data_IF_485652473819
#
_entry.id   IF_485652473819
#
_cell.length_a   1.000
_cell.length_b   1.000
_cell.length_c   1.000
_cell.angle_alpha   90.00
_cell.angle_beta   90.00
_cell.angle_gamma   90.00
#
_symmetry.space_group_name_H-M   'P 1'
#
loop_
_entity.id
_entity.type
_entity.pdbx_description
1 polymer ?
#
# COMPACT_ATOMS: atom_id res chain seq x y z
N UNK A 1 -18.08 -18.55 -33.49
CA UNK A 1 -17.73 -16.90 -34.00
C UNK A 1 -16.28 -16.72 -33.31
N UNK A 2 -15.68 -16.72 -32.07
CA UNK A 2 -14.26 -16.66 -31.53
C UNK A 2 -12.86 -17.43 -32.57
N UNK A 3 -13.38 -18.27 -32.87
CA UNK A 3 -12.07 -19.42 -33.73
C UNK A 3 -11.79 -18.60 -34.86
N UNK A 4 -12.90 -18.01 -35.33
CA UNK A 4 -11.80 -17.64 -36.82
C UNK A 4 -11.07 -16.08 -36.68
N UNK A 5 -11.19 -15.57 -35.87
CA UNK A 5 -10.36 -14.04 -35.45
C UNK A 5 -9.11 -14.67 -35.10
N UNK A 6 -8.94 -15.50 -33.94
CA UNK A 6 -7.24 -15.91 -33.71
C UNK A 6 -7.06 -16.72 -34.91
N UNK A 7 -7.42 -17.40 -35.75
CA UNK A 7 -6.70 -18.25 -37.02
C UNK A 7 -5.82 -17.23 -37.83
N UNK A 8 -6.97 -15.87 -38.35
CA UNK A 8 -6.76 -14.95 -38.86
C UNK A 8 -5.17 -14.05 -38.62
N UNK A 9 -5.42 -14.06 -37.30
CA UNK A 9 -4.18 -13.24 -36.52
C UNK A 9 -2.69 -13.80 -36.66
N UNK A 10 -2.94 -15.32 -36.36
CA UNK A 10 -1.48 -16.54 -36.57
C UNK A 10 -1.21 -16.60 -37.86
N UNK A 11 -2.11 -16.37 -38.61
CA UNK A 11 -2.03 -16.21 -40.14
C UNK A 11 -0.96 -14.70 -40.67
N UNK A 12 -1.70 -13.74 -40.14
CA UNK A 12 -0.89 -12.39 -40.06
C UNK A 12 0.56 -12.77 -39.73
N UNK A 13 0.65 -12.92 -38.34
CA UNK A 13 1.85 -13.09 -37.65
C UNK A 13 2.77 -13.95 -38.55
N UNK A 14 2.58 -14.85 -38.77
CA UNK A 14 3.11 -16.12 -39.86
C UNK A 14 3.84 -15.41 -41.04
N UNK A 15 3.42 -14.12 -41.16
CA UNK A 15 3.50 -13.33 -42.52
C UNK A 15 3.01 -13.34 -43.74
N UNK A 16 1.90 -14.62 -43.87
CA UNK A 16 1.09 -13.96 -44.67
C UNK A 16 0.46 -12.72 -45.11
N UNK A 17 0.39 -12.77 -46.55
CA UNK A 17 0.09 -11.48 -46.97
C UNK A 17 -1.54 -11.23 -46.81
N UNK A 18 -1.86 -9.86 -46.76
CA UNK A 18 -3.51 -9.65 -46.13
C UNK A 18 -4.48 -9.72 -46.68
N UNK A 19 -4.08 -9.78 -48.50
CA UNK A 19 -4.52 -10.16 -49.60
C UNK A 19 -5.31 -12.31 -49.45
N UNK A 20 -4.04 -12.18 -49.00
CA UNK A 20 -4.40 -13.60 -49.22
C UNK A 20 -5.32 -14.59 -48.00
N UNK A 21 -5.11 -13.92 -46.60
CA UNK A 21 -6.03 -14.21 -45.70
C UNK A 21 -7.42 -13.92 -45.60
N UNK A 22 -7.26 -12.67 -46.62
CA UNK A 22 -8.93 -11.57 -46.75
C UNK A 22 -9.68 -13.18 -47.76
N UNK A 23 -8.75 -13.37 -48.94
CA UNK A 23 -9.88 -14.28 -49.42
C UNK A 23 -9.77 -15.94 -48.82
N UNK A 24 -9.12 -16.78 -47.98
CA UNK A 24 -8.95 -17.55 -47.28
C UNK A 24 -10.17 -17.69 -46.55
N UNK A 25 -10.45 -16.72 -46.20
CA UNK A 25 -11.23 -16.26 -44.20
C UNK A 25 -12.04 -15.87 -44.85
N UNK A 26 -12.23 -15.39 -45.79
CA UNK A 26 -13.48 -14.32 -46.51
C UNK A 26 -13.74 -13.56 -45.64
N UNK A 27 -12.92 -12.55 -44.97
CA UNK A 27 -12.78 -11.33 -44.66
C UNK A 27 -12.69 -10.10 -45.66
N UNK A 28 -12.87 -8.95 -45.30
CA UNK A 28 -12.39 -7.79 -46.18
C UNK A 28 -10.63 -7.45 -45.85
N UNK A 29 -9.97 -7.09 -47.02
CA UNK A 29 -8.69 -6.25 -46.96
C UNK A 29 -8.43 -5.19 -45.66
N UNK A 30 -9.59 -4.47 -46.33
CA UNK A 30 -9.81 -3.03 -45.52
C UNK A 30 -9.85 -3.82 -43.96
N UNK A 31 -10.80 -4.44 -43.23
CA UNK A 31 -11.08 -5.16 -42.40
C UNK A 31 -9.86 -5.66 -41.34
N UNK A 32 -8.84 -6.50 -41.96
CA UNK A 32 -7.57 -7.30 -41.64
C UNK A 32 -6.58 -6.17 -41.33
N UNK A 33 -6.40 -5.06 -42.17
CA UNK A 33 -5.63 -3.71 -42.28
C UNK A 33 -5.99 -3.15 -41.00
N UNK A 34 -7.58 -2.80 -40.84
CA UNK A 34 -7.46 -2.27 -40.03
C UNK A 34 -7.44 -3.28 -38.06
N UNK A 35 -7.41 -4.05 -38.35
CA UNK A 35 -7.07 -5.33 -37.31
C UNK A 35 -5.70 -5.26 -37.02
N UNK A 36 -4.96 -5.44 -37.85
CA UNK A 36 -3.70 -5.14 -37.82
C UNK A 36 -2.97 -3.97 -37.21
N UNK A 37 -3.12 -2.85 -37.57
CA UNK A 37 -2.96 -1.81 -37.46
C UNK A 37 -3.38 -1.51 -35.56
N UNK A 38 -4.69 -1.75 -35.31
CA UNK A 38 -5.06 -1.78 -34.01
C UNK A 38 -4.55 -2.60 -32.96
N UNK A 39 -2.96 -3.91 -33.36
CA UNK A 39 -1.85 -4.77 -32.68
C UNK A 39 -0.69 -3.81 -32.40
N UNK A 40 -0.08 -3.37 -31.25
CA UNK A 40 0.51 -2.62 -31.03
C UNK A 40 2.04 -3.68 -31.46
N UNK A 41 3.05 -2.92 -32.31
CA UNK A 41 3.99 -3.35 -32.62
C UNK A 41 3.93 -3.85 -34.27
N UNK A 42 2.79 -3.96 -34.37
CA UNK A 42 2.96 -4.36 -36.26
C UNK A 42 2.68 -3.28 -36.75
N UNK A 43 3.46 -3.51 -37.92
CA UNK A 43 3.63 -2.64 -38.96
C UNK A 43 3.52 -3.59 -40.50
N UNK A 44 2.39 -2.95 -41.48
CA UNK A 44 2.32 -3.72 -42.83
C UNK A 44 2.99 -2.97 -43.95
N UNK A 45 3.92 -3.83 -44.76
CA UNK A 45 4.78 -3.50 -45.62
C UNK A 45 3.54 -3.55 -46.98
N UNK A 46 4.04 -1.83 -47.35
CA UNK A 46 3.21 -1.32 -48.00
C UNK A 46 3.69 -2.22 -49.60
N UNK A 47 5.03 -2.91 -50.21
CA UNK A 47 5.66 -3.39 -51.03
C UNK A 47 4.46 -4.97 -51.14
N UNK A 48 4.56 -5.51 -50.35
CA UNK A 48 4.36 -6.42 -50.30
C UNK A 48 2.77 -7.21 -49.82
N UNK A 49 2.23 -6.26 -48.80
CA UNK A 49 1.00 -6.31 -48.24
C UNK A 49 1.39 -7.44 -46.83
N UNK A 50 2.47 -7.78 -46.35
CA UNK A 50 2.89 -8.85 -45.10
C UNK A 50 2.67 -7.52 -44.13
N UNK A 51 2.70 -8.26 -42.96
CA UNK A 51 2.64 -7.77 -41.38
C UNK A 51 3.89 -8.33 -40.95
N UNK A 52 4.94 -6.90 -40.54
CA UNK A 52 5.65 -6.99 -39.94
C UNK A 52 5.63 -7.05 -38.43
N UNK A 53 6.43 -7.90 -37.52
CA UNK A 53 6.15 -7.01 -35.39
C UNK A 53 7.38 -6.71 -35.26
N UNK A 54 7.74 -5.38 -35.08
CA UNK A 54 8.94 -5.35 -34.58
C UNK A 54 9.25 -6.24 -33.16
N UNK A 55 10.22 -6.46 -33.13
CA UNK A 55 11.06 -7.31 -32.43
C UNK A 55 11.91 -6.13 -31.10
N UNK A 56 11.58 -6.02 -30.32
CA UNK A 56 12.66 -5.21 -29.34
C UNK A 56 13.70 -5.81 -28.60
N UNK A 57 13.59 -6.97 -29.18
CA UNK A 57 14.89 -7.92 -28.18
C UNK A 57 15.78 -8.47 -29.64
N UNK A 58 16.87 -7.37 -29.88
CA UNK A 58 18.01 -7.75 -30.20
C UNK A 58 18.90 -6.23 -30.57
N UNK A 59 19.45 -6.21 -29.41
CA UNK A 59 20.68 -5.16 -30.02
C UNK A 59 21.62 -6.10 -30.27
N UNK A 60 22.82 -4.86 -31.55
CA UNK A 60 23.87 -5.53 -31.66
C UNK A 60 24.82 -4.73 -31.14
N UNK A 61 25.80 -5.62 -30.94
CA UNK A 61 27.33 -4.97 -30.49
C UNK A 61 27.95 -3.94 -30.82
N UNK A 62 28.55 -2.62 -30.14
CA UNK A 62 29.14 -1.59 -30.55
C UNK A 62 30.24 -1.06 -31.58
N UNK A 63 30.09 -0.60 -32.10
CA UNK A 63 31.40 0.02 -32.48
C UNK A 63 31.59 1.70 -32.46
N UNK A 64 32.27 2.48 -31.76
CA UNK A 64 32.56 3.56 -31.74
C UNK A 64 32.09 4.73 -32.50
N UNK A 65 31.29 5.48 -31.73
CA UNK A 65 31.78 7.33 -31.44
C UNK A 65 30.83 7.84 -30.42
N UNK A 66 30.78 7.95 -29.77
CA UNK A 66 30.05 9.27 -28.79
C UNK A 66 30.82 10.20 -27.74
N UNK A 67 31.00 11.11 -27.99
CA UNK A 67 32.09 12.24 -26.97
C UNK A 67 30.99 12.49 -26.10
N UNK A 68 31.29 11.73 -24.90
CA UNK A 68 31.15 12.32 -23.84
C UNK A 68 30.99 13.47 -23.44
N UNK A 69 29.39 13.48 -23.00
CA UNK A 69 28.91 15.14 -22.09
C UNK A 69 29.81 14.88 -20.70
N UNK A 70 30.08 15.82 -20.33
CA UNK A 70 30.60 15.84 -18.92
C UNK A 70 29.37 15.63 -18.06
N UNK A 71 30.49 14.74 -16.99
CA UNK A 71 29.13 14.58 -15.46
C UNK A 71 28.61 16.05 -15.02
N UNK A 72 27.40 16.41 -14.93
CA UNK A 72 26.62 16.96 -14.47
C UNK A 72 26.12 16.65 -12.75
N UNK A 73 26.52 18.10 -12.23
CA UNK A 73 26.35 17.63 -10.29
C UNK A 73 25.37 17.42 -9.81
N UNK A 74 25.23 16.56 -8.89
CA UNK A 74 24.05 16.22 -8.20
C UNK A 74 23.13 17.14 -8.14
N UNK A 75 21.71 16.41 -7.90
CA UNK A 75 20.98 18.21 -7.03
C UNK A 75 21.02 18.10 -5.94
N UNK A 76 21.26 18.92 -5.41
CA UNK A 76 20.90 19.38 -3.63
C UNK A 76 20.09 19.65 -3.32
N UNK A 77 19.27 19.01 -2.12
CA UNK A 77 17.74 19.28 -1.50
C UNK A 77 17.46 20.78 -2.27
N UNK A 78 16.99 21.07 -3.41
CA UNK A 78 15.78 21.80 -3.21
C UNK A 78 15.15 22.80 -2.16
N UNK A 79 15.47 24.08 -1.99
CA UNK A 79 14.49 24.65 -0.65
C UNK A 79 12.88 24.55 -0.93
N UNK A 80 11.98 24.34 -0.34
CA UNK A 80 10.81 24.60 -0.15
C UNK A 80 9.89 25.66 -0.85
N UNK A 81 11.09 27.15 -1.38
CA UNK A 81 10.37 28.02 -1.74
C UNK A 81 9.94 28.57 -3.46
N UNK A 82 10.74 27.52 -4.22
CA UNK A 82 10.62 27.56 -5.37
C UNK A 82 8.52 27.15 -6.36
N UNK A 83 8.07 27.56 -6.03
CA UNK A 83 7.05 27.48 -6.62
C UNK A 83 6.97 28.19 -8.31
N UNK A 84 8.22 27.71 -8.93
CA UNK A 84 7.63 28.00 -10.21
C UNK A 84 6.53 27.72 -11.40
N UNK A 85 5.65 29.04 -11.77
CA UNK A 85 4.72 29.16 -12.63
C UNK A 85 4.27 27.88 -12.78
N UNK A 86 3.14 27.27 -12.97
CA UNK A 86 2.56 25.82 -13.90
C UNK A 86 2.70 26.17 -15.37
N UNK A 87 3.85 25.50 -16.32
CA UNK A 87 3.99 25.71 -17.67
C UNK A 87 2.36 24.87 -17.89
N UNK A 88 1.70 25.74 -19.19
CA UNK A 88 0.59 25.92 -19.86
C UNK A 88 0.62 23.82 -19.85
N UNK A 89 -0.50 23.06 -19.32
CA UNK A 89 -0.85 21.98 -19.74
C UNK A 89 -0.82 21.81 -21.08
N UNK A 90 -0.25 20.38 -21.56
CA UNK A 90 -0.89 20.09 -22.98
C UNK A 90 -2.50 20.46 -23.79
N UNK A 91 -3.59 20.39 -22.59
CA UNK A 91 -4.78 20.84 -22.73
C UNK A 91 -4.78 22.59 -22.73
N UNK A 92 -4.19 23.31 -22.57
CA UNK A 92 -4.21 24.62 -22.44
C UNK A 92 -3.72 25.01 -23.80
N UNK A 93 -2.52 23.93 -24.08
CA UNK A 93 -1.92 24.72 -25.40
C UNK A 93 -3.02 24.18 -26.79
N UNK A 94 -3.57 22.75 -26.57
CA UNK A 94 -4.31 22.78 -27.46
C UNK A 94 -5.99 23.18 -27.26
N UNK A 95 -6.31 24.09 -25.85
CA UNK A 95 -6.98 25.41 -26.28
C UNK A 95 -6.83 26.22 -27.06
N UNK A 96 -6.18 27.10 -27.20
CA UNK A 96 -5.21 28.22 -27.49
C UNK A 96 -5.32 27.54 -29.19
N UNK A 97 -4.77 26.80 -29.11
CA UNK A 97 -4.73 26.11 -30.43
C UNK A 97 -6.20 25.94 -31.55
N UNK A 98 -7.10 25.63 -30.59
CA UNK A 98 -8.69 25.71 -31.38
C UNK A 98 -9.03 27.39 -31.47
N UNK A 99 -9.09 28.26 -30.46
CA UNK A 99 -9.21 29.26 -30.53
C UNK A 99 -8.42 30.48 -31.85
N UNK A 100 -7.45 29.93 -32.03
CA UNK A 100 -6.06 30.45 -32.96
C UNK A 100 -6.64 30.01 -34.05
N UNK A 101 -6.88 28.52 -34.38
CA UNK A 101 -7.15 28.20 -35.99
C UNK A 101 -8.63 28.92 -35.68
N UNK A 102 -9.48 28.93 -35.34
CA UNK A 102 -10.93 29.75 -35.64
C UNK A 102 -10.72 31.09 -35.74
N UNK A 103 -9.60 31.92 -35.29
CA UNK A 103 -9.36 32.99 -35.45
C UNK A 103 -8.37 33.06 -37.27
N UNK A 104 -7.81 32.31 -37.43
CA UNK A 104 -7.28 32.36 -38.77
C UNK A 104 -8.48 31.97 -39.59
N UNK A 105 -9.04 31.19 -39.76
CA UNK A 105 -10.18 30.54 -40.23
C UNK A 105 -11.22 31.63 -40.66
N UNK A 106 -10.98 32.56 -39.87
CA UNK A 106 -12.18 33.87 -40.05
C UNK A 106 -11.09 35.08 -40.80
N UNK A 107 -9.99 35.37 -40.42
CA UNK A 107 -9.16 35.88 -41.22
C UNK A 107 -9.14 35.27 -42.90
N UNK A 108 -8.81 34.56 -43.72
CA UNK A 108 -9.03 33.38 -44.83
C UNK A 108 -10.24 34.19 -45.68
N UNK A 109 -11.34 34.74 -44.62
CA UNK A 109 -12.00 35.14 -45.29
C UNK A 109 -13.17 33.88 -46.04
N UNK A 110 -12.44 32.57 -46.15
CA UNK A 110 -13.42 31.46 -46.83
C UNK A 110 -14.50 30.99 -45.67
N UNK A 111 -15.69 30.96 -46.13
CA UNK A 111 -16.80 30.43 -45.46
C UNK A 111 -17.07 29.01 -45.60
N UNK A 112 -15.62 28.01 -46.21
CA UNK A 112 -15.82 26.58 -45.98
C UNK A 112 -14.70 26.50 -45.14
N UNK A 113 -14.09 27.45 -44.87
CA UNK A 113 -12.42 26.91 -44.12
C UNK A 113 -14.06 27.75 -42.74
N UNK A 114 -13.90 28.49 -42.19
CA UNK A 114 -14.90 28.59 -41.15
C UNK A 114 -15.68 27.86 -40.68
N UNK A 115 -16.69 27.21 -41.58
CA UNK A 115 -17.97 26.27 -41.26
C UNK A 115 -16.97 25.14 -40.70
N UNK A 116 -15.78 24.55 -41.13
CA UNK A 116 -14.89 23.79 -40.81
C UNK A 116 -14.51 23.24 -39.63
N UNK A 117 -13.58 25.07 -39.34
CA UNK A 117 -13.11 25.15 -38.37
C UNK A 117 -14.53 25.13 -36.82
N UNK A 118 -15.51 25.37 -37.14
CA UNK A 118 -16.73 25.53 -36.12
C UNK A 118 -16.95 24.15 -35.63
N UNK A 119 -17.00 23.33 -36.73
CA UNK A 119 -17.41 21.76 -36.75
C UNK A 119 -16.43 21.09 -36.24
N UNK A 120 -15.31 21.60 -36.15
CA UNK A 120 -14.01 21.02 -35.19
C UNK A 120 -14.12 21.18 -33.87
N UNK A 121 -14.36 22.82 -33.67
CA UNK A 121 -14.51 23.47 -32.29
C UNK A 121 -15.79 22.82 -31.39
N UNK A 122 -17.25 22.18 -32.42
CA UNK A 122 -17.80 21.42 -31.36
C UNK A 122 -17.60 20.44 -30.91
N UNK A 123 -17.25 19.65 -32.33
CA UNK A 123 -16.58 18.06 -32.00
C UNK A 123 -15.17 18.10 -30.74
N UNK A 124 -14.55 18.71 -30.66
CA UNK A 124 -13.95 18.72 -29.69
C UNK A 124 -14.86 19.10 -28.02
N UNK A 125 -15.39 20.04 -28.73
CA UNK A 125 -16.12 20.46 -27.22
C UNK A 125 -17.07 19.45 -26.37
N UNK A 126 -17.37 18.51 -27.54
CA UNK A 126 -18.48 17.13 -27.08
C UNK A 126 -17.46 16.18 -26.86
N UNK A 127 -16.53 15.70 -27.10
CA UNK A 127 -15.04 14.95 -26.43
C UNK A 127 -15.02 15.34 -25.31
N UNK A 128 -14.53 16.64 -24.69
CA UNK A 128 -14.12 17.37 -23.19
C UNK A 128 -15.44 16.99 -22.44
N UNK A 129 -16.78 17.42 -23.04
CA UNK A 129 -18.11 17.01 -22.71
C UNK A 129 -18.44 15.73 -21.67
N UNK A 130 -17.88 14.88 -23.03
CA UNK A 130 -17.88 13.49 -22.92
C UNK A 130 -16.75 12.71 -21.87
N UNK A 131 -15.66 13.46 -21.56
CA UNK A 131 -13.95 13.12 -20.98
C UNK A 131 -14.10 14.12 -19.46
N UNK A 132 -14.72 15.10 -19.99
CA UNK A 132 -14.52 15.63 -18.07
C UNK A 132 -15.14 14.93 -16.96
N UNK A 133 -16.27 14.64 -17.21
CA UNK A 133 -16.90 13.62 -15.71
C UNK A 133 -16.01 11.94 -15.55
N UNK A 134 -16.01 11.67 -16.29
CA UNK A 134 -14.85 9.92 -16.63
C UNK A 134 -13.25 10.60 -15.76
N UNK A 135 -12.84 11.64 -16.12
CA UNK A 135 -11.53 12.37 -15.98
C UNK A 135 -11.88 12.48 -14.10
N UNK A 136 -12.94 13.38 -13.58
CA UNK A 136 -13.26 13.23 -12.49
C UNK A 136 -13.49 12.17 -11.66
N UNK A 137 -14.55 11.41 -12.18
CA UNK A 137 -14.88 9.87 -11.46
C UNK A 137 -13.24 9.03 -11.14
N UNK A 138 -12.60 9.10 -12.09
CA UNK A 138 -10.68 8.73 -11.84
C UNK A 138 -10.03 9.34 -11.02
N UNK A 139 -10.24 10.61 -10.45
CA UNK A 139 -9.68 11.72 -9.27
C UNK A 139 -10.55 11.16 -7.99
N UNK A 140 -11.69 11.20 -8.51
CA UNK A 140 -12.70 10.85 -7.26
C UNK A 140 -12.28 9.49 -6.43
N UNK A 141 -11.76 8.23 -7.46
CA UNK A 141 -11.67 6.74 -7.29
C UNK A 141 -10.47 7.00 -6.71
N UNK A 142 -9.04 8.12 -6.90
CA UNK A 142 -7.92 8.17 -6.37
C UNK A 142 -7.86 8.34 -5.04
N UNK A 143 -8.55 9.22 -4.55
CA UNK A 143 -9.16 9.78 -3.44
C UNK A 143 -9.58 9.09 -2.55
N UNK A 144 -10.50 8.28 -2.91
CA UNK A 144 -11.34 7.14 -1.79
C UNK A 144 -10.00 5.80 -1.38
N UNK A 145 -9.16 5.84 -2.67
CA UNK A 145 -8.66 4.49 -2.76
C UNK A 145 -6.99 5.23 -1.49
N UNK A 146 -6.49 6.25 -1.65
CA UNK A 146 -5.72 7.02 -0.46
C UNK A 146 -6.74 6.62 1.03
N UNK A 147 -8.06 7.28 0.86
CA UNK A 147 -8.58 7.25 2.23
C UNK A 147 -8.66 6.24 2.82
N UNK A 148 -9.33 4.69 1.72
CA UNK A 148 -9.15 3.40 2.35
C UNK A 148 -8.05 3.59 2.81
N UNK A 149 -6.84 3.34 1.96
CA UNK A 149 -5.54 3.28 2.46
C UNK A 149 -4.86 3.27 4.12
N UNK A 150 -5.12 4.41 3.83
CA UNK A 150 -5.60 5.97 5.97
C UNK A 150 -6.17 5.20 6.88
N UNK A 151 -7.62 4.36 6.45
CA UNK A 151 -8.71 3.51 7.66
C UNK A 151 -7.96 2.58 7.58
N UNK A 152 -7.57 1.81 6.56
CA UNK A 152 -6.68 0.29 6.78
C UNK A 152 -5.42 0.29 7.67
N UNK A 153 -4.83 1.53 7.64
CA UNK A 153 -3.72 1.90 8.98
C UNK A 153 -4.57 1.89 10.02
N UNK A 154 -5.11 3.33 9.74
CA UNK A 154 -5.23 3.02 11.43
C UNK A 154 -6.31 1.59 12.16
N UNK A 155 -6.79 1.26 11.48
CA UNK A 155 -7.52 -0.20 11.29
C UNK A 155 -6.88 -1.33 12.02
N UNK A 156 -5.40 -1.16 11.49
CA UNK A 156 -4.45 -2.18 11.74
C UNK A 156 -3.81 -1.86 13.21
N UNK A 157 -3.72 -0.60 13.01
CA UNK A 157 -3.01 -0.17 14.48
C UNK A 157 -4.10 0.00 15.29
N UNK A 158 -5.28 -0.08 15.83
CA UNK A 158 -6.19 -0.29 16.60
C UNK A 158 -6.34 -2.12 16.80
N UNK A 159 -6.05 -2.97 16.33
CA UNK A 159 -5.99 -3.98 16.40
C UNK A 159 -5.21 -4.58 17.04
N UNK A 160 -3.51 -4.00 16.96
CA UNK A 160 -2.49 -4.39 17.19
C UNK A 160 -2.29 -4.22 18.87
N UNK A 161 -2.99 -2.50 19.04
CA UNK A 161 -3.35 -2.14 20.16
C UNK A 161 -4.18 -2.88 21.07
N UNK A 162 -5.06 -3.72 20.56
CA UNK A 162 -6.69 -4.55 20.91
C UNK A 162 -5.88 -5.80 21.34
N UNK A 163 -4.81 -6.00 20.48
CA UNK A 163 -3.54 -7.47 21.48
C UNK A 163 -3.12 -7.18 22.09
N UNK A 164 -2.32 -6.16 22.13
CA UNK A 164 -1.42 -5.73 23.41
C UNK A 164 -2.47 -6.03 24.53
N UNK A 165 -3.85 -5.30 24.64
CA UNK A 165 -4.61 -5.17 25.54
C UNK A 165 -4.84 -5.87 26.14
N UNK A 166 -5.63 -7.02 25.16
CA UNK A 166 -5.85 -8.44 25.49
C UNK A 166 -4.69 -9.09 26.30
N UNK A 167 -3.25 -8.98 25.99
CA UNK A 167 -2.25 -9.70 26.33
C UNK A 167 -2.22 -9.30 27.74
N UNK A 168 -1.93 -7.89 27.51
CA UNK A 168 -2.07 -7.53 29.05
C UNK A 168 -2.67 -8.06 30.71
N UNK A 169 -4.34 -8.10 29.91
CA UNK A 169 -5.38 -8.70 31.00
C UNK A 169 -5.40 -9.93 31.18
N UNK A 170 -4.97 -11.00 29.89
CA UNK A 170 -4.70 -12.51 30.13
C UNK A 170 -3.14 -12.58 31.12
N UNK A 171 -2.44 -11.73 31.11
CA UNK A 171 -0.94 -11.76 32.10
C UNK A 171 -1.76 -11.98 33.88
N UNK A 172 -2.41 -10.34 33.47
CA UNK A 172 -3.08 -10.48 34.83
C UNK A 172 -3.93 -11.81 35.96
N UNK A 173 -4.85 -12.14 34.64
CA UNK A 173 -5.35 -13.25 34.94
C UNK A 173 -4.58 -14.43 34.97
N UNK A 174 -3.91 -14.58 34.72
CA UNK A 174 -2.47 -15.61 34.66
C UNK A 174 -2.14 -16.16 35.48
N UNK A 175 -1.61 -14.64 36.47
CA UNK A 175 -1.19 -14.92 37.63
C UNK A 175 -2.22 -15.26 39.18
N UNK A 176 -2.42 -16.35 39.27
CA UNK A 176 -2.91 -16.90 40.88
C UNK A 176 -2.09 -15.89 41.32
N UNK A 177 -2.39 -14.90 41.97
CA UNK A 177 -1.94 -14.17 43.29
C UNK A 177 -1.58 -14.86 44.24
N UNK A 178 -0.24 -15.41 44.38
CA UNK A 178 0.44 -16.79 44.93
C UNK A 178 -0.48 -16.50 45.94
N UNK A 179 -1.54 -16.89 46.59
CA UNK A 179 -1.84 -16.64 47.77
C UNK A 179 -0.74 -16.55 49.24
N UNK A 180 0.03 -15.87 49.40
CA UNK A 180 0.85 -15.74 50.38
C UNK A 180 -0.20 -16.30 51.71
N UNK A 181 -0.17 -17.51 51.43
CA UNK A 181 -0.52 -18.30 52.26
C UNK A 181 0.33 -17.87 53.80
N UNK A 182 -0.49 -17.22 54.63
CA UNK A 182 -0.35 -16.42 55.42
C UNK A 182 0.62 -17.61 56.53
N UNK A 183 2.21 -17.02 56.64
CA UNK A 183 2.67 -17.68 57.86
C UNK A 183 2.40 -16.11 58.43
N UNK A 184 1.97 -16.07 59.56
CA UNK A 184 1.06 -15.02 60.11
C UNK A 184 2.83 -14.16 60.54
N UNK A 185 2.78 -13.36 60.78
CA UNK A 185 3.66 -12.50 60.83
C UNK A 185 4.13 -12.38 62.80
N UNK A 186 2.20 -12.95 63.12
CA UNK A 186 2.51 -13.25 64.35
C UNK A 186 3.04 -14.33 64.90
N UNK A 187 2.54 -15.02 63.78
CA UNK A 187 3.48 -16.40 64.66
C UNK A 187 5.25 -16.18 64.90
N UNK A 188 5.36 -15.67 63.58
CA UNK A 188 7.10 -15.73 64.06
C UNK A 188 7.65 -14.65 65.18
N UNK A 189 6.77 -13.53 65.26
CA UNK A 189 6.94 -12.46 66.41
C UNK A 189 6.76 -13.42 68.02
N UNK A 190 5.48 -14.00 68.10
CA UNK A 190 5.20 -14.79 69.42
C UNK A 190 6.24 -15.65 69.49
N UNK A 191 7.24 -16.54 68.38
CA UNK A 191 8.31 -17.59 68.52
C UNK A 191 9.78 -16.17 68.87
N UNK A 192 10.14 -15.02 68.54
CA UNK A 192 11.01 -14.45 68.65
C UNK A 192 10.80 -13.90 70.20
N UNK A 193 9.32 -13.43 70.95
CA UNK A 193 8.71 -13.78 72.42
C UNK A 193 9.41 -14.17 73.27
N UNK A 194 9.00 -15.99 72.61
CA UNK A 194 9.13 -16.73 73.58
C UNK A 194 10.64 -17.22 73.79
N UNK A 195 11.72 -17.07 73.29
CA UNK A 195 12.96 -17.37 72.86
C UNK A 195 13.65 -16.06 74.03
N UNK A 196 13.00 -14.94 73.70
CA UNK A 196 13.41 -13.64 74.67
C UNK A 196 13.15 -14.09 75.90
N UNK A 197 11.97 -14.54 76.04
CA UNK A 197 11.49 -14.42 77.65
C UNK A 197 12.07 -16.59 78.29
N UNK A 198 12.30 -16.98 77.38
CA UNK A 198 13.11 -18.08 77.34
C UNK A 198 14.72 -18.13 78.28
N UNK A 199 15.47 -17.26 77.19
CA UNK A 199 16.92 -16.56 77.33
C UNK A 199 16.55 -15.78 78.58
N UNK A 200 15.78 -15.28 79.24
CA UNK A 200 16.12 -14.10 80.50
C UNK A 200 16.19 -15.07 82.04
N UNK A 201 15.10 -16.54 81.53
CA UNK A 201 14.71 -17.81 82.48
C UNK A 201 16.05 -18.31 82.42
N UNK A 202 17.03 -18.27 81.64
CA UNK A 202 17.77 -19.63 81.31
C UNK A 202 17.59 -20.92 81.01
N UNK A 203 16.42 -20.71 80.34
CA UNK A 203 15.61 -22.28 79.54
C UNK A 203 16.40 -22.23 78.16
N UNK A 204 16.79 -23.67 77.89
CA UNK A 204 17.48 -23.65 77.13
C UNK A 204 16.62 -23.70 75.89
N UNK A 205 16.42 -22.97 74.78
CA UNK A 205 15.96 -22.87 73.82
C UNK A 205 16.91 -22.65 71.89
N UNK A 206 16.59 -23.53 71.15
CA UNK A 206 17.57 -23.49 70.07
C UNK A 206 17.68 -21.96 69.05
N UNK A 207 18.67 -20.96 69.21
CA UNK A 207 18.54 -19.96 68.31
C UNK A 207 17.96 -19.73 67.43
N UNK A 208 17.74 -20.71 66.16
CA UNK A 208 16.80 -21.34 64.99
C UNK A 208 16.22 -21.94 65.13
N UNK A 209 14.92 -22.17 64.45
CA UNK A 209 13.96 -23.13 64.25
C UNK A 209 12.40 -23.50 65.21
N UNK A 210 12.25 -24.58 65.20
CA UNK A 210 10.89 -24.45 66.10
C UNK A 210 11.11 -24.71 67.35
N UNK A 211 9.91 -23.96 68.32
CA UNK A 211 10.59 -23.84 69.52
C UNK A 211 9.62 -25.29 70.30
N UNK A 212 10.38 -25.62 71.51
CA UNK A 212 10.02 -27.00 72.02
C UNK A 212 8.26 -26.31 72.56
N UNK A 213 7.85 -27.37 73.05
CA UNK A 213 6.34 -27.72 73.21
C UNK A 213 6.28 -26.81 74.69
N UNK A 214 7.22 -27.86 75.55
CA UNK A 214 7.17 -27.65 77.23
C UNK A 214 7.29 -25.87 77.52
N UNK A 215 8.09 -25.25 76.39
CA UNK A 215 8.70 -23.79 77.21
C UNK A 215 7.41 -22.78 76.24
N UNK A 216 6.68 -23.09 75.32
CA UNK A 216 5.39 -22.14 74.70
C UNK A 216 4.43 -22.43 75.97
N UNK A 217 4.10 -23.66 76.53
CA UNK A 217 3.21 -23.90 77.71
C UNK A 217 3.78 -23.13 78.84
N UNK A 218 4.57 -22.65 79.31
CA UNK A 218 5.42 -22.14 80.39
C UNK A 218 5.02 -21.02 79.73
N UNK A 219 5.59 -20.38 78.99
CA UNK A 219 5.47 -18.95 78.56
C UNK A 219 4.03 -18.57 78.27
N UNK A 220 3.09 -19.26 78.37
CA UNK A 220 1.08 -19.15 77.88
C UNK A 220 1.14 -19.16 79.42
N UNK A 221 1.50 -19.78 80.78
CA UNK A 221 1.04 -19.98 81.71
C UNK A 221 1.91 -18.59 82.40
N UNK A 222 2.89 -17.80 82.20
CA UNK A 222 3.05 -16.71 82.90
C UNK A 222 2.67 -15.43 82.38
N UNK A 223 2.44 -15.63 80.93
CA UNK A 223 1.58 -14.28 80.55
C UNK A 223 0.33 -14.33 80.00
N UNK A 224 -0.11 -15.48 80.84
CA UNK A 224 -1.90 -15.25 80.68
C UNK A 224 -2.35 -15.58 79.25
N UNK A 225 -2.36 -16.83 78.75
CA UNK A 225 -3.36 -17.37 77.73
C UNK A 225 -3.56 -16.31 76.86
N UNK A 226 -2.10 -16.49 75.69
CA UNK A 226 -2.44 -15.53 74.75
C UNK A 226 -2.97 -16.35 73.50
N UNK A 227 -3.83 -16.42 73.44
CA UNK A 227 -4.91 -16.92 72.18
C UNK A 227 -5.45 -18.07 72.08
N UNK A 228 -6.71 -18.07 71.73
CA UNK A 228 -7.86 -19.23 71.64
C UNK A 228 -7.94 -20.33 71.96
N UNK A 229 -9.10 -20.37 72.97
CA UNK A 229 -9.81 -21.62 72.93
C UNK A 229 -10.97 -21.14 71.96
N UNK A 230 -10.98 -22.18 70.70
CA UNK A 230 -12.49 -22.70 69.70
C UNK A 230 -12.15 -23.44 69.60
#
# INVERSE_FOLDING_TARGET
>A
MASDTTTVLDALRAGTPIAEVADEHGWSAETLTALANGQRGWSIDAATGTVRIRDTTTAPPAADTNPQPAPEPEPEPADPDQASAPEPTTAETLAGGVEQLLADARACGDKRIERAALKAQTAIGVVEALYGPWLAEQKAAKARAKELAAAEKTAAKLRAQLEEAQAKVASLKGKPARAATGIPSAGRERSQAIRAWAKTRGIKVNERGRIPGHVVEQYDRENGGGDAST
#
